data_IF_410175395804
#
_entry.id   IF_410175395804
#
_cell.length_a   1.000
_cell.length_b   1.000
_cell.length_c   1.000
_cell.angle_alpha   90.00
_cell.angle_beta   90.00
_cell.angle_gamma   90.00
#
_symmetry.space_group_name_H-M   'P 1'
#
loop_
_entity.id
_entity.type
_entity.pdbx_description
1 polymer ?
#
# COMPACT_ATOMS: atom_id res chain seq x y z
N UNK A 1 12.10 -24.54 -4.34
CA UNK A 1 11.49 -23.23 -4.11
C UNK A 1 10.44 -23.52 -4.97
N UNK A 2 8.85 -23.36 -4.99
CA UNK A 2 8.03 -23.15 -5.64
C UNK A 2 7.91 -21.34 -5.60
N UNK A 3 7.90 -21.15 -6.34
CA UNK A 3 7.69 -19.81 -7.16
C UNK A 3 6.37 -19.76 -7.61
N UNK A 4 5.27 -19.32 -6.47
CA UNK A 4 4.09 -19.38 -6.53
C UNK A 4 3.79 -17.96 -7.18
N UNK A 5 4.26 -17.76 -8.63
CA UNK A 5 4.03 -16.10 -9.06
C UNK A 5 2.69 -15.43 -8.73
N UNK A 6 3.00 -14.71 -7.76
CA UNK A 6 1.78 -13.98 -7.50
C UNK A 6 0.89 -13.27 -8.71
N UNK A 7 -0.33 -13.23 -8.86
CA UNK A 7 -0.83 -12.97 -9.53
C UNK A 7 -1.63 -12.34 -9.54
N UNK A 8 -1.96 -11.42 -10.76
CA UNK A 8 -2.65 -10.07 -10.36
C UNK A 8 -4.11 -10.09 -9.84
N UNK A 9 -4.55 -11.02 -9.27
CA UNK A 9 -5.80 -11.36 -8.93
C UNK A 9 -6.18 -11.33 -7.37
N UNK A 10 -4.70 -12.10 -7.26
CA UNK A 10 -4.43 -12.35 -5.71
C UNK A 10 -3.78 -11.03 -5.32
N UNK A 11 -3.04 -10.41 -6.10
CA UNK A 11 -2.96 -8.86 -5.53
C UNK A 11 -4.08 -7.92 -5.45
N UNK A 12 -4.88 -7.81 -6.28
CA UNK A 12 -5.85 -7.13 -6.28
C UNK A 12 -7.04 -7.59 -4.84
N UNK A 13 -7.17 -8.72 -5.17
CA UNK A 13 -8.30 -9.33 -3.96
C UNK A 13 -7.51 -8.84 -2.09
N UNK A 14 -5.96 -9.11 -1.81
CA UNK A 14 -5.14 -8.68 -0.93
C UNK A 14 -5.24 -7.18 -0.99
N UNK A 15 -5.60 -6.40 -1.88
CA UNK A 15 -5.61 -4.56 -1.81
C UNK A 15 -7.21 -4.59 -1.40
N UNK A 16 -7.86 -4.87 -2.03
CA UNK A 16 -9.40 -4.79 -1.96
C UNK A 16 -9.64 -4.82 -0.74
N UNK A 17 -9.10 -6.22 -0.09
CA UNK A 17 -9.63 -6.83 1.28
C UNK A 17 -8.96 -5.56 2.34
N UNK A 18 -8.09 -5.72 2.46
CA UNK A 18 -6.80 -4.95 3.25
C UNK A 18 -7.52 -3.29 3.37
N UNK A 19 -8.42 -2.60 2.42
CA UNK A 19 -8.81 -1.63 2.05
C UNK A 19 -10.49 -1.59 3.06
N UNK A 20 -11.02 -2.89 2.73
CA UNK A 20 -12.58 -3.19 2.84
C UNK A 20 -12.39 -3.51 4.70
N UNK A 21 -11.59 -3.95 5.45
CA UNK A 21 -11.34 -4.10 6.64
C UNK A 21 -11.05 -3.10 7.37
N UNK A 22 -10.52 -2.00 6.97
CA UNK A 22 -10.14 -0.88 7.60
C UNK A 22 -11.26 0.73 7.57
N UNK A 23 -12.05 1.55 8.54
CA UNK A 23 -12.64 2.11 8.76
C UNK A 23 -11.50 3.95 8.40
N UNK A 24 -10.49 4.01 8.65
CA UNK A 24 -9.73 4.72 9.07
C UNK A 24 -9.01 5.78 8.14
N UNK A 25 -9.48 6.72 8.54
CA UNK A 25 -9.41 8.21 7.56
C UNK A 25 -7.81 8.24 7.16
N UNK A 26 -6.56 8.07 7.37
CA UNK A 26 -5.20 8.24 7.16
C UNK A 26 -4.63 7.11 7.23
N UNK A 27 -4.04 6.80 5.69
CA UNK A 27 -3.46 5.95 5.04
C UNK A 27 -1.86 6.18 5.62
N UNK A 28 -1.26 5.58 5.94
CA UNK A 28 0.77 6.00 5.99
C UNK A 28 1.11 4.89 5.01
N UNK A 29 1.73 5.74 3.89
CA UNK A 29 1.92 5.13 2.88
C UNK A 29 4.15 5.15 2.96
N UNK A 30 4.74 4.47 3.44
CA UNK A 30 5.96 3.90 3.92
C UNK A 30 6.54 3.49 2.51
N UNK A 31 8.07 4.13 2.06
CA UNK A 31 8.90 3.51 0.64
C UNK A 31 9.68 3.55 1.63
N UNK A 32 10.65 1.99 1.27
CA UNK A 32 11.99 1.62 1.89
C UNK A 32 12.95 1.09 0.70
N UNK A 33 13.88 1.23 0.36
CA UNK A 33 15.25 0.44 -0.35
C UNK A 33 15.52 -0.55 0.90
N UNK A 34 15.60 -1.64 -0.46
CA UNK A 34 16.35 -3.78 0.75
C UNK A 34 15.57 -3.79 1.71
N UNK A 35 15.09 -5.15 1.85
CA UNK A 35 14.73 -5.59 2.74
C UNK A 35 15.62 -6.08 3.94
N UNK A 36 16.71 -5.61 4.16
CA UNK A 36 18.01 -6.12 4.84
C UNK A 36 18.24 -4.69 6.24
N UNK A 37 17.68 -3.60 5.60
CA UNK A 37 17.97 -2.70 6.11
C UNK A 37 17.54 -1.06 5.66
N UNK A 38 16.42 -1.31 5.91
CA UNK A 38 14.65 -0.93 6.33
C UNK A 38 15.22 0.67 6.32
N UNK A 39 15.36 1.29 5.50
CA UNK A 39 15.84 3.17 5.53
C UNK A 39 14.79 2.92 4.38
N UNK A 40 13.36 4.31 5.10
CA UNK A 40 12.44 4.64 4.79
C UNK A 40 12.99 5.86 3.62
N UNK A 41 13.07 5.91 2.20
CA UNK A 41 13.41 6.79 1.61
C UNK A 41 12.67 7.64 1.28
N UNK A 42 11.01 7.34 1.49
CA UNK A 42 10.11 8.19 1.43
C UNK A 42 8.61 7.85 2.52
N UNK A 43 7.84 8.84 3.15
CA UNK A 43 6.90 8.72 3.68
C UNK A 43 5.75 9.82 3.99
N UNK A 44 4.88 9.37 3.50
CA UNK A 44 4.00 10.46 3.76
C UNK A 44 2.77 9.74 3.97
N UNK A 45 1.61 10.76 3.85
CA UNK A 45 -0.15 10.31 4.56
C UNK A 45 -0.93 10.70 3.71
N UNK A 46 -1.86 9.67 2.98
CA UNK A 46 -2.92 9.89 2.29
C UNK A 46 -4.11 10.46 3.21
N UNK A 47 -4.62 11.44 3.16
CA UNK A 47 -5.55 11.63 4.55
C UNK A 47 -6.71 11.68 3.70
N UNK A 48 -7.69 10.65 3.73
CA UNK A 48 -9.54 10.83 3.06
C UNK A 48 -10.16 9.92 3.70
N UNK A 49 -10.84 9.91 4.04
CA UNK A 49 -12.66 9.96 4.93
C UNK A 49 -12.68 8.58 3.42
N UNK A 50 -12.42 8.47 1.85
CA UNK A 50 -12.81 7.46 1.00
C UNK A 50 -11.52 7.16 0.25
N UNK A 51 -11.32 6.47 0.02
CA UNK A 51 -10.28 5.61 -0.91
C UNK A 51 -10.83 5.32 -1.79
N UNK A 52 -10.47 5.59 -2.96
CA UNK A 52 -10.71 4.84 -4.48
C UNK A 52 -9.41 3.79 -5.01
N UNK A 53 -9.77 2.66 -5.00
CA UNK A 53 -8.73 1.52 -5.87
C UNK A 53 -9.31 1.04 -7.23
N UNK A 54 -8.36 2.21 -8.14
CA UNK A 54 -9.15 1.84 -9.59
C UNK A 54 -7.88 1.06 -10.40
N UNK A 55 -8.43 -0.43 -11.01
CA UNK A 55 -7.62 -0.79 -12.17
C UNK A 55 -7.85 0.32 -13.36
N UNK A 56 -6.11 0.41 -13.25
CA UNK A 56 -6.36 0.77 -15.59
C UNK A 56 -5.78 -0.80 -16.08
N UNK A 57 -7.16 -1.38 -16.25
CA UNK A 57 -7.06 -2.65 -17.20
C UNK A 57 -6.49 -2.46 -18.65
N UNK A 58 -5.75 -1.47 -19.03
CA UNK A 58 -4.59 -0.93 -20.34
C UNK A 58 -3.28 -1.08 -19.58
N UNK A 59 -2.94 -0.59 -18.54
CA UNK A 59 -2.11 -0.48 -17.88
C UNK A 59 -1.15 -1.59 -16.88
N UNK A 60 -2.66 -2.29 -16.94
CA UNK A 60 -2.02 -3.75 -15.49
C UNK A 60 -1.43 -3.06 -14.18
N UNK A 61 -1.88 -1.83 -13.97
CA UNK A 61 -1.59 -1.26 -12.81
C UNK A 61 -3.16 -0.97 -11.71
N UNK A 62 -2.78 -0.83 -10.94
CA UNK A 62 -3.98 -0.48 -9.45
C UNK A 62 -3.02 0.44 -9.08
N UNK A 63 -4.39 1.47 -8.93
CA UNK A 63 -4.12 3.04 -8.40
C UNK A 63 -5.25 3.30 -7.19
N UNK A 64 -4.49 3.38 -5.85
CA UNK A 64 -4.67 3.84 -4.88
C UNK A 64 -4.87 5.19 -4.85
N UNK A 65 -5.94 6.08 -4.70
CA UNK A 65 -5.87 7.55 -4.27
C UNK A 65 -6.74 7.92 -3.19
N UNK A 66 -7.18 9.72 -3.25
CA UNK A 66 -7.97 10.04 -3.02
C UNK A 66 -8.89 10.65 -2.99
N UNK A 67 -10.03 10.27 -2.96
CA UNK A 67 -11.30 10.83 -4.20
C UNK A 67 -12.23 11.69 -3.80
N UNK A 68 -11.84 12.63 -2.17
CA UNK A 68 -12.59 13.70 -1.47
C UNK A 68 -12.39 14.65 -2.10
N UNK A 69 -11.16 15.10 -2.92
CA UNK A 69 -10.19 16.50 -3.80
C UNK A 69 -11.18 15.92 -4.65
N UNK A 70 -12.34 17.16 -5.75
CA UNK A 70 -12.89 17.51 -6.68
C UNK A 70 -11.84 18.54 -7.67
N UNK A 71 -10.44 19.17 -6.65
CA UNK A 71 -9.54 19.87 -7.62
C UNK A 71 -8.26 19.40 -6.84
N UNK A 72 -7.33 19.92 -8.13
CA UNK A 72 -6.05 19.69 -8.12
C UNK A 72 -5.74 18.47 -8.50
N UNK A 73 -4.98 18.18 -9.43
CA UNK A 73 -4.86 18.55 -10.89
C UNK A 73 -3.16 19.47 -10.46
N UNK A 74 -2.39 18.33 -9.96
CA UNK A 74 -1.21 18.33 -10.81
C UNK A 74 0.27 17.44 -9.75
N UNK A 75 -0.01 16.55 -9.04
CA UNK A 75 0.92 15.90 -7.95
C UNK A 75 0.23 14.83 -7.27
N UNK A 76 0.11 14.11 -7.63
CA UNK A 76 -0.87 12.82 -6.88
C UNK A 76 -0.19 12.28 -5.65
N UNK A 77 -0.60 12.33 -4.69
CA UNK A 77 -0.47 11.45 -3.09
C UNK A 77 -1.36 9.97 -4.01
N UNK A 78 -1.13 9.41 -4.74
CA UNK A 78 -1.73 8.17 -5.51
C UNK A 78 -0.65 7.33 -5.51
N UNK A 79 -0.82 5.88 -5.18
CA UNK A 79 0.28 4.90 -5.09
C UNK A 79 -0.42 3.94 -6.26
N UNK A 80 0.70 3.94 -7.54
CA UNK A 80 0.52 2.72 -8.74
C UNK A 80 1.24 1.63 -8.35
N UNK A 81 0.36 0.75 -8.33
CA UNK A 81 0.98 -0.63 -8.16
C UNK A 81 1.26 -1.17 -9.18
N UNK A 82 2.41 -1.52 -10.27
CA UNK A 82 2.42 -2.31 -11.32
C UNK A 82 2.03 -4.12 -10.94
N UNK A 83 1.30 -4.35 -11.41
CA UNK A 83 1.04 -6.12 -11.02
C UNK A 83 2.90 -6.94 -11.88
N UNK A 84 3.09 -6.20 -12.66
CA UNK A 84 4.30 -7.04 -13.07
C UNK A 84 5.39 -6.44 -12.01
N UNK A 85 5.38 -6.00 -11.19
CA UNK A 85 6.49 -5.89 -10.61
C UNK A 85 6.44 -5.92 -9.42
N UNK A 86 5.30 -6.55 -8.99
CA UNK A 86 4.71 -7.19 -7.54
C UNK A 86 5.86 -8.72 -7.09
N UNK A 87 6.63 -9.00 -6.47
CA UNK A 87 7.06 -10.28 -6.37
C UNK A 87 6.38 -10.95 -5.26
N UNK A 88 5.97 -9.87 -3.88
CA UNK A 88 5.36 -10.25 -2.80
C UNK A 88 4.05 -8.87 -2.42
N UNK A 89 3.12 -9.39 -1.75
CA UNK A 89 1.94 -8.65 -1.66
C UNK A 89 1.26 -9.75 -0.23
N UNK A 90 1.76 -9.19 0.87
CA UNK A 90 0.98 -9.68 2.35
C UNK A 90 0.65 -8.42 3.35
N UNK A 91 0.30 -9.02 3.98
CA UNK A 91 -0.82 -7.86 5.57
C UNK A 91 -0.10 -8.55 6.31
N UNK A 92 0.75 -7.42 7.19
CA UNK A 92 1.43 -8.43 8.29
C UNK A 92 1.16 -7.35 9.01
N UNK A 93 1.23 -7.76 10.44
CA UNK A 93 1.01 -6.95 11.47
C UNK A 93 2.46 -6.41 11.97
N UNK A 94 2.67 -5.06 12.25
CA UNK A 94 3.69 -4.11 13.13
C UNK A 94 3.24 -3.52 13.86
N UNK A 95 3.31 -4.13 15.04
CA UNK A 95 3.34 -3.45 16.55
C UNK A 95 4.23 -2.33 16.18
N UNK A 96 3.73 -0.63 16.39
CA UNK A 96 4.54 0.62 16.78
C UNK A 96 5.30 -0.25 18.14
N UNK A 97 6.51 1.33 18.42
CA UNK A 97 7.43 1.20 19.31
C UNK A 97 6.96 1.18 20.61
N UNK A 98 5.66 2.02 21.17
CA UNK A 98 4.66 2.06 22.11
C UNK A 98 3.72 1.29 22.41
N UNK A 99 3.33 0.74 23.25
CA UNK A 99 2.04 -0.15 24.00
C UNK A 99 0.83 0.49 23.41
N UNK A 100 0.76 1.81 23.17
CA UNK A 100 -0.89 2.50 22.46
C UNK A 100 -0.61 2.50 21.16
N UNK A 101 0.47 2.34 20.18
CA UNK A 101 0.70 2.15 19.08
C UNK A 101 0.90 1.26 18.06
N UNK A 102 -0.41 0.42 18.35
CA UNK A 102 -0.22 -0.43 17.44
C UNK A 102 -0.92 -0.11 16.10
N UNK A 103 0.30 0.00 15.32
CA UNK A 103 -0.01 -0.34 13.66
C UNK A 103 -1.16 -1.33 13.20
N UNK A 104 -2.21 -0.71 13.28
CA UNK A 104 -2.77 -1.88 12.74
C UNK A 104 -2.59 -2.30 11.17
N UNK A 105 -3.20 -3.38 10.86
CA UNK A 105 -2.36 -4.43 9.29
C UNK A 105 -1.95 -3.34 8.44
N UNK A 106 -0.45 -4.19 8.46
CA UNK A 106 0.51 -2.89 7.19
C UNK A 106 0.57 -3.98 6.38
N UNK A 107 -0.19 -3.33 4.59
CA UNK A 107 0.20 -4.24 3.79
C UNK A 107 1.42 -4.04 2.97
N UNK A 108 2.20 -5.02 3.06
CA UNK A 108 3.71 -5.04 3.06
C UNK A 108 3.80 -5.56 1.26
N UNK A 109 4.49 -4.35 -0.01
CA UNK A 109 4.11 -5.08 -0.94
C UNK A 109 6.27 -5.07 -1.71
N UNK A 110 6.45 -5.85 -2.01
CA UNK A 110 7.84 -5.87 -2.55
C UNK A 110 8.03 -6.13 -4.01
N UNK A 111 8.56 -5.31 -4.10
CA UNK A 111 8.78 -4.92 -5.92
C UNK A 111 9.90 -5.76 -6.45
N UNK A 112 10.30 -6.32 -7.79
CA UNK A 112 11.57 -6.79 -8.34
C UNK A 112 12.92 -6.31 -8.32
N UNK A 113 13.03 -4.50 -8.52
CA UNK A 113 14.07 -4.02 -7.91
C UNK A 113 14.31 -3.94 -6.43
N UNK A 114 13.89 -4.83 -5.40
CA UNK A 114 14.06 -4.76 -4.22
C UNK A 114 13.28 -3.71 -3.40
N UNK A 115 12.65 -2.76 -4.18
CA UNK A 115 11.60 -1.35 -3.27
C UNK A 115 10.40 -2.38 -2.55
N UNK A 116 9.96 -1.81 -0.89
CA UNK A 116 9.01 -2.32 -0.36
C UNK A 116 8.82 -0.87 -0.23
N UNK A 117 7.15 -0.95 -0.59
CA UNK A 117 6.09 -0.23 -0.02
C UNK A 117 5.03 -0.97 0.95
N UNK A 118 5.00 -0.02 2.19
CA UNK A 118 4.23 -0.38 3.14
C UNK A 118 2.77 0.42 3.30
N UNK A 119 1.82 0.25 3.16
CA UNK A 119 0.40 0.63 3.17
C UNK A 119 0.11 0.19 4.38
N UNK A 120 -0.61 1.43 5.70
CA UNK A 120 -0.52 1.08 7.15
C UNK A 120 -1.84 1.83 7.49
N UNK A 121 -2.70 1.48 8.31
CA UNK A 121 -3.59 2.46 8.74
C UNK A 121 -3.39 2.96 10.25
N UNK A 122 -3.09 4.13 10.68
CA UNK A 122 -3.29 4.20 11.80
C UNK A 122 -4.31 4.27 12.71
N UNK A 123 -3.71 3.50 13.75
CA UNK A 123 -5.37 3.44 14.62
C UNK A 123 -5.37 4.51 15.76
N UNK A 124 -6.42 5.41 15.91
CA UNK A 124 -7.07 6.31 16.59
C UNK A 124 -7.36 5.93 17.68
#
# INVERSE_FOLDING_TARGET
MNNETITRETIKHIVEDFFGEHEEKELVVTVSLDSSNRKAICNFHIASEIYEIVEDSTKTELIISNYASPLVSLVPDDVTIRYEEVTKCEVTVKTGETEDDILADVLEITFTNGTILELGFLKI
#
